data_IF_554045412582
#
_entry.id   IF_554045412582
#
_cell.length_a   1.000
_cell.length_b   1.000
_cell.length_c   1.000
_cell.angle_alpha   90.00
_cell.angle_beta   90.00
_cell.angle_gamma   90.00
#
_symmetry.space_group_name_H-M   'P 1'
#
loop_
_entity.id
_entity.type
_entity.pdbx_description
1 polymer ?
#
# COMPACT_ATOMS: atom_id res chain seq x y z
N UNK A 1 -13.33 -21.63 -2.20
CA UNK A 1 -12.40 -20.38 -2.00
C UNK A 1 -12.98 -19.26 -1.29
N UNK A 2 -13.63 -19.13 -0.03
CA UNK A 2 -14.71 -17.91 0.24
C UNK A 2 -14.53 -16.32 -0.38
N UNK A 3 -15.31 -15.87 -0.83
CA UNK A 3 -15.39 -14.29 -1.42
C UNK A 3 -14.08 -13.57 -0.56
N UNK A 4 -13.57 -12.64 -1.62
CA UNK A 4 -12.10 -11.96 -0.57
C UNK A 4 -12.92 -10.75 0.83
N UNK A 5 -12.75 -10.92 1.86
CA UNK A 5 -13.54 -10.00 2.42
C UNK A 5 -12.39 -8.92 3.09
N UNK A 6 -11.99 -7.83 2.10
CA UNK A 6 -11.60 -6.95 1.93
C UNK A 6 -11.06 -6.28 3.35
N UNK A 7 -12.48 -5.89 3.73
CA UNK A 7 -12.17 -4.96 4.86
C UNK A 7 -11.46 -5.70 6.17
N UNK A 8 -12.11 -6.74 6.40
CA UNK A 8 -11.29 -7.32 7.18
C UNK A 8 -9.89 -8.10 7.06
N UNK A 9 -9.43 -7.57 5.81
CA UNK A 9 -8.11 -8.03 5.64
C UNK A 9 -7.16 -6.80 5.89
N UNK A 10 -7.82 -6.10 5.30
CA UNK A 10 -7.48 -4.81 5.20
C UNK A 10 -6.96 -4.12 6.80
N UNK A 11 -8.08 -4.15 7.67
CA UNK A 11 -7.92 -4.52 9.27
C UNK A 11 -6.66 -5.59 9.88
N UNK A 12 -6.73 -6.24 9.72
CA UNK A 12 -5.97 -7.12 10.03
C UNK A 12 -4.62 -6.68 9.58
N UNK A 13 -4.18 -6.55 8.73
CA UNK A 13 -3.10 -5.83 7.80
C UNK A 13 -2.85 -4.55 8.87
N UNK A 14 -3.52 -3.90 8.99
CA UNK A 14 -3.56 -2.21 9.59
C UNK A 14 -3.19 -2.43 11.23
N UNK A 15 -3.65 -3.56 12.07
CA UNK A 15 -2.92 -4.01 13.07
C UNK A 15 -2.05 -4.89 12.80
N UNK A 16 -1.76 -5.50 11.71
CA UNK A 16 -0.17 -6.56 12.14
C UNK A 16 0.60 -5.03 11.86
N UNK A 17 0.48 -4.19 10.99
CA UNK A 17 1.35 -3.10 11.07
C UNK A 17 1.72 -2.31 12.05
N UNK A 18 0.76 -1.62 12.68
CA UNK A 18 0.94 -1.10 14.18
C UNK A 18 1.75 -2.00 15.15
N UNK A 19 1.18 -3.33 15.34
CA UNK A 19 2.37 -4.30 15.58
C UNK A 19 4.01 -4.35 15.72
N UNK A 20 4.03 -4.03 13.92
CA UNK A 20 5.32 -4.32 13.72
C UNK A 20 5.89 -2.90 14.21
N UNK A 21 5.29 -1.72 13.96
CA UNK A 21 5.65 -0.41 14.35
C UNK A 21 6.62 -0.55 16.07
N UNK A 22 5.41 -0.87 16.64
CA UNK A 22 5.75 -1.11 18.62
C UNK A 22 7.19 -1.79 18.43
N UNK A 23 7.33 -3.04 17.17
CA UNK A 23 8.94 -3.55 17.32
C UNK A 23 9.97 -2.72 17.08
N UNK A 24 9.91 -1.61 16.59
CA UNK A 24 10.82 -0.45 16.14
C UNK A 24 11.60 -0.03 17.35
N UNK A 25 12.87 -0.64 17.29
CA UNK A 25 13.96 -0.27 18.50
C UNK A 25 14.10 1.70 18.71
N UNK A 26 13.78 2.19 19.21
CA UNK A 26 13.79 3.85 19.70
C UNK A 26 14.98 4.11 18.82
N UNK A 27 16.17 3.89 19.18
CA UNK A 27 17.81 4.50 18.72
C UNK A 27 17.43 4.43 16.85
N UNK A 28 16.36 3.43 16.37
CA UNK A 28 16.47 2.69 15.15
C UNK A 28 16.13 3.61 13.92
N UNK A 29 15.20 4.66 14.26
CA UNK A 29 13.84 5.41 14.00
C UNK A 29 14.79 6.34 12.33
N UNK A 30 16.54 6.54 12.21
CA UNK A 30 16.96 7.71 11.36
C UNK A 30 18.11 6.10 10.93
N UNK A 31 17.71 5.27 11.20
CA UNK A 31 18.76 4.09 10.23
C UNK A 31 18.22 4.06 8.94
N UNK A 32 18.84 3.14 8.46
CA UNK A 32 18.27 3.02 6.67
C UNK A 32 17.41 2.03 6.80
N UNK A 33 16.32 2.35 6.40
CA UNK A 33 15.10 1.64 6.08
C UNK A 33 15.06 0.48 4.65
N UNK A 34 14.93 1.50 3.62
CA UNK A 34 14.55 0.50 2.01
C UNK A 34 14.93 2.03 1.13
N UNK A 35 16.24 1.54 0.35
CA UNK A 35 16.82 2.62 -0.31
C UNK A 35 17.24 3.64 -0.08
N UNK A 36 17.02 4.57 -0.49
CA UNK A 36 17.30 6.31 0.22
C UNK A 36 16.84 6.33 1.27
N UNK A 37 15.67 5.59 2.05
CA UNK A 37 14.64 6.25 3.11
C UNK A 37 15.25 5.58 4.28
N UNK A 38 15.16 6.36 5.40
CA UNK A 38 15.36 5.99 6.51
C UNK A 38 14.13 4.96 6.98
N UNK A 39 13.97 4.48 7.80
CA UNK A 39 12.69 3.54 9.08
C UNK A 39 11.81 4.29 9.24
N UNK A 40 11.90 5.93 9.82
CA UNK A 40 11.06 6.43 9.98
C UNK A 40 10.12 7.15 8.50
N UNK A 41 10.89 7.70 7.79
CA UNK A 41 10.56 7.89 6.36
C UNK A 41 9.68 6.86 5.37
N UNK A 42 10.50 5.27 5.55
CA UNK A 42 9.59 4.28 5.25
C UNK A 42 8.50 4.50 6.05
N UNK A 43 8.28 4.08 7.41
CA UNK A 43 6.88 4.28 7.98
C UNK A 43 5.72 5.39 7.79
N UNK A 44 6.63 6.60 7.56
CA UNK A 44 6.32 7.95 6.96
C UNK A 44 4.87 7.65 5.87
N UNK A 45 5.75 7.22 5.10
CA UNK A 45 5.34 6.57 3.53
C UNK A 45 4.47 5.80 3.63
N UNK A 46 4.36 4.68 4.50
CA UNK A 46 3.36 3.52 4.29
C UNK A 46 2.13 3.88 5.34
N UNK A 47 2.07 5.08 6.50
CA UNK A 47 0.92 5.52 7.06
C UNK A 47 0.53 6.30 6.17
N UNK A 48 1.17 7.38 5.74
CA UNK A 48 0.37 8.05 4.79
C UNK A 48 -0.17 7.58 3.30
N UNK A 49 0.07 6.43 2.67
CA UNK A 49 -0.12 5.72 1.46
C UNK A 49 -1.47 4.96 1.74
N UNK A 50 -0.90 4.39 3.24
CA UNK A 50 -2.41 3.21 3.33
C UNK A 50 -3.39 3.19 4.44
N UNK A 51 -2.56 4.30 5.28
CA UNK A 51 -3.64 4.71 6.75
C UNK A 51 -4.21 6.45 6.41
N UNK A 52 -3.49 7.04 6.38
CA UNK A 52 -3.72 8.11 6.78
C UNK A 52 -4.86 8.94 5.51
N UNK A 53 -4.61 8.81 4.33
CA UNK A 53 -5.78 9.22 3.20
C UNK A 53 -6.93 8.71 3.25
N UNK A 54 -7.11 6.93 4.13
CA UNK A 54 -8.42 6.00 4.01
C UNK A 54 -9.32 7.38 4.39
N UNK A 55 -9.54 7.82 5.57
CA UNK A 55 -10.72 9.01 5.71
C UNK A 55 -11.35 9.92 4.81
N UNK A 56 -10.00 10.47 4.27
CA UNK A 56 -10.27 11.68 3.32
C UNK A 56 -10.75 11.05 1.56
N UNK A 57 -10.36 10.02 1.34
CA UNK A 57 -10.70 8.90 -0.08
C UNK A 57 -12.12 8.40 0.47
N UNK A 58 -12.61 8.02 1.22
CA UNK A 58 -13.95 7.52 1.97
C UNK A 58 -14.74 8.76 1.45
N UNK A 59 -14.22 9.74 2.39
CA UNK A 59 -15.35 11.35 1.81
C UNK A 59 -15.05 11.92 1.02
N UNK A 60 -14.69 11.18 -0.09
CA UNK A 60 -14.66 12.00 -1.59
C UNK A 60 -15.20 11.15 -2.80
N UNK A 61 -16.48 11.43 -2.43
CA UNK A 61 -17.49 10.30 -3.63
C UNK A 61 -16.75 10.79 -4.93
N UNK A 62 -17.13 9.76 -6.00
CA UNK A 62 -17.10 10.33 -7.77
C UNK A 62 -18.30 10.35 -8.12
N UNK A 63 -18.88 10.52 -9.33
CA UNK A 63 -19.81 10.29 -9.45
C UNK A 63 -19.73 8.73 -10.47
N UNK A 64 -18.77 8.61 -11.43
CA UNK A 64 -18.67 7.45 -12.01
C UNK A 64 -17.66 6.44 -11.73
N UNK A 65 -17.67 4.86 -11.66
CA UNK A 65 -16.40 4.53 -11.98
C UNK A 65 -15.89 4.51 -13.53
N UNK A 66 -14.24 5.03 -13.18
CA UNK A 66 -13.32 5.31 -14.33
C UNK A 66 -12.32 4.05 -14.20
N UNK A 67 -12.30 3.89 -13.25
CA UNK A 67 -11.08 2.22 -12.53
C UNK A 67 -11.99 1.40 -11.88
N UNK A 68 -12.33 0.14 -12.59
CA UNK A 68 -13.42 -0.80 -11.77
C UNK A 68 -12.56 -1.75 -11.16
N UNK A 69 -11.41 -2.05 -11.13
CA UNK A 69 -10.63 -2.81 -10.29
C UNK A 69 -9.30 -2.69 -10.15
N UNK A 70 -8.80 -3.24 -8.74
CA UNK A 70 -7.75 -2.74 -8.26
C UNK A 70 -6.51 -2.88 -9.09
N UNK A 71 -6.00 -3.56 -9.79
CA UNK A 71 -4.99 -3.49 -11.15
C UNK A 71 -5.15 -2.53 -12.04
N UNK A 72 -6.34 -1.74 -12.24
CA UNK A 72 -6.40 -0.54 -13.17
C UNK A 72 -5.71 0.82 -12.60
N UNK A 73 -5.59 0.65 -11.00
CA UNK A 73 -4.74 1.45 -10.20
C UNK A 73 -3.51 1.70 -10.99
N UNK A 74 -2.89 0.53 -10.54
CA UNK A 74 -1.66 0.44 -10.84
C UNK A 74 -1.06 0.50 -12.81
N UNK A 75 -1.91 -0.15 -13.18
CA UNK A 75 -2.01 -0.03 -15.15
C UNK A 75 -2.14 1.39 -15.10
N UNK A 76 -3.09 2.61 -14.56
CA UNK A 76 -2.88 3.66 -14.58
C UNK A 76 -1.87 4.54 -14.51
N UNK A 77 -1.02 4.29 -13.80
CA UNK A 77 0.33 4.89 -13.19
C UNK A 77 1.42 4.59 -13.97
N UNK A 78 1.22 3.15 -14.97
CA UNK A 78 1.82 3.17 -15.83
C UNK A 78 1.47 4.08 -16.96
N UNK A 79 0.48 4.22 -17.04
CA UNK A 79 0.08 4.98 -18.60
C UNK A 79 -0.24 6.34 -19.31
N UNK A 80 0.45 7.26 -17.68
CA UNK A 80 0.31 8.16 -17.68
C UNK A 80 1.94 8.71 -18.53
N UNK A 81 2.20 10.04 -18.36
CA UNK A 81 3.43 10.24 -19.51
C UNK A 81 4.84 10.55 -18.00
N UNK A 82 5.78 10.40 -18.40
CA UNK A 82 6.86 9.76 -17.51
C UNK A 82 7.25 11.19 -16.82
N UNK A 83 6.96 12.25 -17.20
CA UNK A 83 7.41 13.78 -16.66
C UNK A 83 6.20 13.77 -15.29
N UNK A 84 4.51 13.13 -15.56
CA UNK A 84 3.67 12.95 -14.30
C UNK A 84 4.03 12.22 -13.76
N UNK A 85 4.77 11.06 -13.39
CA UNK A 85 4.33 10.04 -13.02
C UNK A 85 5.84 10.51 -12.28
N UNK A 86 6.45 10.85 -12.69
CA UNK A 86 8.10 11.54 -11.94
C UNK A 86 7.40 12.68 -10.67
N UNK A 87 6.86 13.43 -11.23
CA UNK A 87 6.07 14.39 -10.20
C UNK A 87 5.39 13.80 -9.19
N UNK A 88 4.48 13.07 -9.34
CA UNK A 88 3.79 12.34 -8.67
C UNK A 88 4.78 11.71 -7.36
N UNK A 89 6.06 10.37 -8.41
CA UNK A 89 6.44 10.21 -6.99
C UNK A 89 7.61 11.20 -5.87
N UNK A 90 8.04 12.26 -6.93
CA UNK A 90 8.57 13.50 -6.00
C UNK A 90 7.37 14.06 -4.73
N UNK A 91 6.45 14.07 -5.36
CA UNK A 91 5.27 14.57 -4.20
C UNK A 91 5.08 13.16 -3.06
N UNK A 92 5.08 11.97 -3.34
CA UNK A 92 5.11 11.01 -2.77
C UNK A 92 6.16 10.92 -1.76
N UNK A 93 7.64 11.24 -2.47
CA UNK A 93 8.63 11.11 -1.32
C UNK A 93 8.32 12.36 -0.56
N UNK A 94 7.82 13.61 -0.37
CA UNK A 94 8.21 14.89 -0.12
C UNK A 94 6.93 14.59 1.20
N UNK A 95 5.49 13.69 0.99
CA UNK A 95 4.69 13.80 1.76
C UNK A 95 5.27 12.51 2.72
N UNK A 96 5.96 11.27 2.31
CA UNK A 96 6.58 10.13 3.10
C UNK A 96 7.36 11.08 4.61
N UNK A 97 8.49 11.79 3.81
CA UNK A 97 9.16 12.66 5.35
C UNK A 97 8.60 13.14 5.50
N UNK A 98 7.72 14.03 5.14
CA UNK A 98 6.72 15.17 5.69
C UNK A 98 5.79 14.31 6.69
N UNK A 99 5.29 13.27 6.46
CA UNK A 99 4.20 12.33 6.99
C UNK A 99 5.44 11.86 8.20
N UNK A 100 6.67 11.56 7.91
CA UNK A 100 7.57 10.50 8.77
C UNK A 100 8.21 11.77 10.25
N UNK A 101 8.42 12.65 9.85
CA UNK A 101 8.66 13.79 10.36
C UNK A 101 7.45 14.62 11.40
N UNK A 102 6.47 13.91 11.42
CA UNK A 102 4.78 14.37 11.96
C UNK A 102 4.75 13.45 12.79
N UNK A 103 5.34 12.41 12.88
CA UNK A 103 4.96 10.94 13.85
C UNK A 103 5.47 11.93 15.21
N UNK A 104 6.87 12.33 15.04
CA UNK A 104 7.05 13.19 16.30
C UNK A 104 7.91 12.64 17.37
N UNK A 105 7.94 12.66 18.67
CA UNK A 105 8.55 11.64 19.45
C UNK A 105 8.00 10.33 19.93
N UNK A 106 6.56 10.38 19.91
CA UNK A 106 5.96 8.73 20.01
C UNK A 106 5.58 8.31 18.52
N UNK A 107 6.11 8.02 17.31
CA UNK A 107 5.52 7.32 16.44
C UNK A 107 4.40 6.52 16.24
N UNK A 108 4.52 5.26 17.77
CA UNK A 108 3.87 4.19 17.42
C UNK A 108 2.21 4.88 17.81
N UNK A 109 2.05 5.62 19.14
CA UNK A 109 0.82 6.41 19.15
C UNK A 109 0.17 6.96 18.13
N UNK A 110 0.93 8.29 17.31
CA UNK A 110 0.26 8.50 16.20
C UNK A 110 0.27 7.99 14.82
N UNK A 111 0.69 6.05 14.72
CA UNK A 111 0.38 5.69 13.84
C UNK A 111 -0.97 4.66 14.34
N UNK A 112 -0.91 3.94 15.06
CA UNK A 112 -2.14 4.07 16.14
C UNK A 112 -3.54 4.81 16.10
N UNK A 113 -3.17 5.96 16.33
CA UNK A 113 -4.05 6.68 15.78
C UNK A 113 -4.75 6.85 14.15
N UNK A 114 -4.12 6.85 13.44
CA UNK A 114 -4.09 6.90 12.04
C UNK A 114 -4.70 5.37 11.46
N UNK A 115 -4.10 4.41 12.24
CA UNK A 115 -5.32 2.93 11.82
C UNK A 115 -6.46 2.66 12.22
N UNK A 116 -6.59 3.33 13.98
CA UNK A 116 -7.89 3.68 13.97
C UNK A 116 -9.02 4.24 13.12
N UNK A 117 -8.36 5.73 13.06
CA UNK A 117 -9.36 6.46 12.19
C UNK A 117 -9.80 5.64 10.30
N UNK A 118 -8.01 5.05 9.98
CA UNK A 118 -8.59 3.81 8.52
C UNK A 118 -9.85 3.05 9.11
N UNK A 119 -9.67 2.27 9.53
CA UNK A 119 -10.37 1.07 9.92
C UNK A 119 -11.64 1.51 10.62
N UNK A 120 -11.88 2.81 11.07
CA UNK A 120 -13.27 3.16 11.41
C UNK A 120 -14.26 3.92 10.24
N UNK A 121 -13.16 4.38 9.60
CA UNK A 121 -13.78 4.98 7.99
C UNK A 121 -14.21 3.85 7.29
N UNK A 122 -13.11 3.18 7.22
CA UNK A 122 -13.41 2.05 6.38
C UNK A 122 -14.98 1.02 7.43
N UNK A 123 -15.23 0.92 8.29
CA UNK A 123 -16.10 0.13 8.92
C UNK A 123 -17.24 1.03 8.72
N UNK A 124 -17.55 2.21 8.25
CA UNK A 124 -18.79 3.00 7.80
C UNK A 124 -19.12 3.31 6.82
N UNK A 125 -17.99 2.93 5.66
CA UNK A 125 -18.24 3.12 4.23
C UNK A 125 -19.17 2.33 3.66
N UNK A 126 -20.05 2.33 2.73
CA UNK A 126 -20.85 1.31 1.74
C UNK A 126 -19.90 0.98 1.15
N UNK A 127 -20.46 -0.72 0.94
CA UNK A 127 -20.27 -1.73 0.21
C UNK A 127 -20.21 -1.16 -1.77
N UNK A 128 -21.07 -0.03 -1.99
CA UNK A 128 -20.95 0.24 -3.41
C UNK A 128 -20.83 1.83 -3.76
N UNK A 129 -20.10 1.70 -2.29
CA UNK A 129 -19.39 3.39 -2.40
C UNK A 129 -18.81 3.44 -3.60
N UNK A 130 -18.75 4.63 -4.28
CA UNK A 130 -17.47 5.05 -5.48
C UNK A 130 -16.45 6.26 -5.11
N UNK A 131 -15.58 5.74 -5.23
CA UNK A 131 -14.63 7.24 -4.36
C UNK A 131 -13.46 7.61 -5.10
N UNK A 132 -13.03 9.15 -5.47
CA UNK A 132 -12.34 10.13 -5.81
C UNK A 132 -10.93 9.24 -5.77
N UNK A 133 -10.44 8.82 -6.43
CA UNK A 133 -8.62 8.50 -6.39
C UNK A 133 -7.51 9.14 -7.26
N UNK A 134 -6.23 9.26 -7.17
CA UNK A 134 -5.31 9.29 -8.45
C UNK A 134 -5.81 9.10 -9.58
N UNK A 135 -6.08 8.28 -9.66
CA UNK A 135 -6.65 7.01 -11.14
C UNK A 135 -8.10 7.42 -11.51
N UNK A 136 -8.84 8.09 -11.08
CA UNK A 136 -10.41 8.54 -10.94
C UNK A 136 -11.26 7.84 -9.94
N UNK A 137 -12.54 7.65 -10.62
CA UNK A 137 -13.85 7.24 -9.74
C UNK A 137 -13.15 5.50 -9.22
N UNK A 138 -13.20 5.23 -8.39
CA UNK A 138 -12.90 3.56 -7.79
C UNK A 138 -14.22 2.98 -6.86
N UNK A 139 -14.53 1.83 -6.81
CA UNK A 139 -15.27 1.14 -6.28
C UNK A 139 -14.62 1.00 -5.14
N UNK A 140 -15.18 1.53 -3.65
CA UNK A 140 -14.60 1.37 -2.76
C UNK A 140 -13.54 0.27 -2.20
N UNK A 141 -13.88 -0.68 -2.36
CA UNK A 141 -13.68 -2.15 -2.20
C UNK A 141 -12.27 -2.18 -2.72
N UNK A 142 -12.54 -2.39 -4.21
CA UNK A 142 -11.41 -2.05 -5.03
C UNK A 142 -10.01 -1.19 -4.71
N UNK A 143 -10.76 -0.11 -4.35
CA UNK A 143 -9.80 0.87 -4.30
C UNK A 143 -8.42 0.20 -2.58
N UNK A 144 -9.54 -0.18 -1.64
CA UNK A 144 -8.79 -0.69 -0.74
C UNK A 144 -8.17 -1.91 -0.78
N UNK A 145 -8.28 -2.43 -1.22
CA UNK A 145 -7.50 -3.47 -1.55
C UNK A 145 -6.08 -3.15 -2.06
N UNK A 146 -6.17 -1.96 -3.01
CA UNK A 146 -4.73 -1.18 -2.93
C UNK A 146 -3.85 -0.53 -2.00
N UNK A 147 -4.70 -0.22 -0.96
CA UNK A 147 -4.63 0.42 0.49
C UNK A 147 -3.81 -1.15 0.73
N UNK A 148 -4.58 -2.11 0.99
CA UNK A 148 -3.85 -3.01 1.62
C UNK A 148 -2.57 -4.31 1.53
N UNK A 149 -2.44 -4.09 -0.09
CA UNK A 149 -1.36 -4.29 -0.84
C UNK A 149 -0.28 -3.48 -0.51
N UNK A 150 -0.49 -1.82 -0.31
CA UNK A 150 0.90 -0.72 0.57
C UNK A 150 1.19 -1.62 1.97
N UNK A 151 0.28 -1.36 2.61
CA UNK A 151 0.34 -1.98 4.15
C UNK A 151 1.16 -3.31 3.82
N UNK A 152 0.80 -4.09 3.19
CA UNK A 152 1.91 -5.64 3.20
C UNK A 152 2.94 -5.37 2.50
N UNK A 153 3.16 -4.57 1.29
CA UNK A 153 4.22 -4.91 0.60
C UNK A 153 5.57 -3.84 2.08
N UNK A 154 4.96 -2.68 1.95
CA UNK A 154 5.83 -1.80 3.28
C UNK A 154 5.87 -2.47 4.72
N UNK A 155 5.17 -3.13 5.04
CA UNK A 155 5.52 -4.07 6.16
C UNK A 155 6.32 -5.25 6.24
N UNK A 156 6.57 -5.91 4.89
CA UNK A 156 7.50 -6.71 4.80
C UNK A 156 9.15 -5.93 4.34
N UNK A 157 9.49 -4.74 3.87
CA UNK A 157 10.51 -3.70 4.07
C UNK A 157 10.73 -3.10 5.39
N UNK A 158 9.76 -2.87 5.96
CA UNK A 158 10.02 -2.41 7.37
C UNK A 158 10.27 -3.64 8.20
N UNK A 159 9.54 -4.85 8.10
CA UNK A 159 10.38 -6.11 8.66
C UNK A 159 11.97 -7.07 8.59
N UNK A 160 12.27 -6.27 6.97
CA UNK A 160 13.61 -6.62 6.73
C UNK A 160 14.69 -5.67 7.32
N UNK A 161 14.38 -4.31 7.24
CA UNK A 161 15.25 -3.48 8.01
C UNK A 161 15.40 -3.23 9.32
N UNK A 162 14.47 -3.75 9.91
CA UNK A 162 14.56 -3.76 11.70
C UNK A 162 14.61 -5.27 12.03
N UNK A 163 14.93 -6.44 11.51
CA UNK A 163 15.26 -7.61 11.27
C UNK A 163 14.36 -8.67 12.31
N UNK A 164 12.78 -8.24 11.84
CA UNK A 164 12.20 -9.03 12.51
C UNK A 164 10.86 -9.55 11.72
N UNK A 165 9.67 -10.33 12.12
CA UNK A 165 9.04 -10.80 10.91
C UNK A 165 7.68 -9.78 11.03
N UNK A 166 7.56 -9.92 9.97
CA UNK A 166 6.32 -8.74 9.18
C UNK A 166 4.76 -9.24 10.17
N UNK A 167 4.44 -10.11 10.63
CA UNK A 167 2.94 -10.84 11.33
C UNK A 167 1.76 -10.91 10.62
N UNK A 168 1.90 -10.23 8.73
CA UNK A 168 0.94 -10.52 8.18
C UNK A 168 0.29 -11.70 7.68
N UNK A 169 -1.28 -11.55 7.86
CA UNK A 169 -1.98 -12.85 7.73
C UNK A 169 -1.71 -13.48 6.53
N UNK A 170 -1.82 -14.70 6.23
CA UNK A 170 -1.79 -15.38 5.05
C UNK A 170 -2.91 -15.02 4.15
N UNK A 171 -3.73 -14.67 4.46
CA UNK A 171 -4.84 -14.19 3.86
C UNK A 171 -4.40 -12.86 2.65
N UNK A 172 -3.80 -11.42 3.32
CA UNK A 172 -2.99 -10.50 3.21
C UNK A 172 -2.62 -10.61 2.69
N UNK A 173 -0.73 -11.36 2.81
CA UNK A 173 -0.14 -11.88 1.60
C UNK A 173 -0.75 -12.47 0.42
N UNK A 174 -1.38 -13.36 0.39
CA UNK A 174 -2.23 -13.92 -0.57
C UNK A 174 -2.39 -12.93 -1.36
N UNK A 175 -3.70 -12.05 -1.09
CA UNK A 175 -4.18 -10.98 -1.72
C UNK A 175 -3.28 -10.02 -2.45
N UNK A 176 -2.07 -8.98 -1.59
CA UNK A 176 -1.34 -8.40 -1.78
C UNK A 176 -0.60 -9.32 -3.18
N UNK A 177 -0.16 -10.35 -2.72
CA UNK A 177 0.53 -11.17 -4.22
C UNK A 177 -0.19 -11.56 -5.48
N UNK A 178 -1.51 -11.84 -5.54
CA UNK A 178 -2.46 -12.07 -6.15
C UNK A 178 -2.53 -10.75 -7.12
N UNK A 179 -2.77 -9.60 -6.38
CA UNK A 179 -3.09 -8.24 -7.21
C UNK A 179 -2.14 -7.68 -7.98
N UNK A 180 -0.35 -8.05 -7.66
CA UNK A 180 0.69 -7.78 -8.17
C UNK A 180 0.59 -9.08 -9.32
N UNK A 181 -0.05 -10.04 -9.31
CA UNK A 181 -0.35 -11.06 -10.78
C UNK A 181 -1.17 -10.09 -11.50
N UNK A 182 -1.85 -9.84 -10.95
CA UNK A 182 -3.21 -8.98 -12.33
C UNK A 182 -2.47 -7.84 -12.75
N UNK A 183 -2.07 -6.77 -11.48
CA UNK A 183 -0.81 -5.78 -11.87
C UNK A 183 -0.21 -6.10 -13.47
N UNK A 184 0.28 -7.46 -12.94
CA UNK A 184 1.71 -7.71 -14.25
C UNK A 184 0.79 -7.62 -15.46
N UNK A 185 -0.63 -8.61 -15.67
CA UNK A 185 -1.00 -9.13 -16.64
C UNK A 185 -1.71 -7.55 -17.32
N UNK A 186 -2.17 -7.00 -16.52
CA UNK A 186 -3.00 -5.75 -16.89
C UNK A 186 -2.11 -4.68 -17.99
N UNK A 187 -0.56 -4.94 -17.05
CA UNK A 187 0.25 -4.22 -17.70
C UNK A 187 1.55 -4.66 -19.08
N UNK A 188 1.11 -6.01 -19.57
CA UNK A 188 1.78 -6.76 -19.96
C UNK A 188 3.13 -7.71 -20.04
N UNK A 189 3.20 -7.52 -18.72
CA UNK A 189 4.18 -8.59 -18.23
C UNK A 189 4.02 -9.87 -17.46
N UNK A 190 2.38 -10.08 -18.08
CA UNK A 190 1.57 -11.20 -17.14
C UNK A 190 2.33 -12.43 -17.19
N UNK A 191 2.83 -12.81 -18.83
CA UNK A 191 3.47 -13.78 -19.29
C UNK A 191 4.93 -14.74 -18.66
N UNK A 192 5.77 -13.27 -18.41
CA UNK A 192 6.99 -13.24 -17.91
C UNK A 192 6.70 -13.46 -15.94
N UNK A 193 6.02 -12.90 -15.57
CA UNK A 193 5.27 -13.22 -14.03
C UNK A 193 5.02 -14.83 -13.95
N UNK A 194 4.18 -15.47 -14.70
CA UNK A 194 3.31 -16.52 -14.82
C UNK A 194 4.67 -17.64 -15.12
N UNK A 195 5.57 -17.24 -16.04
CA UNK A 195 6.42 -18.10 -16.54
C UNK A 195 7.63 -18.19 -15.09
N UNK A 196 7.91 -16.80 -14.42
CA UNK A 196 9.02 -16.90 -13.19
C UNK A 196 8.00 -17.52 -12.17
N UNK A 197 7.57 -17.30 -11.38
CA UNK A 197 6.53 -18.34 -10.27
C UNK A 197 6.05 -19.20 -10.75
N UNK A 198 6.12 -19.70 -11.93
CA UNK A 198 6.16 -21.30 -12.35
C UNK A 198 7.19 -22.16 -12.32
N UNK A 199 8.52 -21.56 -12.50
CA UNK A 199 9.66 -22.04 -12.54
C UNK A 199 10.18 -22.25 -14.25
N UNK A 200 9.61 -21.88 -14.99
CA UNK A 200 9.44 -21.55 -16.52
C UNK A 200 10.92 -20.36 -16.88
N UNK A 201 11.32 -19.41 -16.02
CA UNK A 201 11.62 -18.49 -16.12
C UNK A 201 12.29 -17.70 -15.46
N UNK A 202 13.00 -16.66 -15.20
CA UNK A 202 13.37 -15.76 -13.81
C UNK A 202 12.69 -14.57 -14.53
N UNK A 203 12.72 -13.48 -13.37
CA UNK A 203 12.28 -12.06 -13.30
C UNK A 203 13.41 -11.18 -13.81
N UNK A 204 13.20 -9.89 -14.81
CA UNK A 204 14.32 -9.09 -14.99
C UNK A 204 14.79 -9.25 -13.64
N UNK A 205 16.25 -8.38 -13.49
CA UNK A 205 16.80 -7.55 -12.30
C UNK A 205 16.08 -6.52 -12.35
N UNK A 206 15.81 -6.12 -10.55
CA UNK A 206 14.72 -5.22 -10.85
C UNK A 206 13.31 -4.85 -11.27
N UNK A 207 12.62 -5.96 -11.24
CA UNK A 207 11.29 -6.00 -11.74
C UNK A 207 10.66 -5.41 -11.12
N UNK A 208 9.43 -4.81 -11.32
CA UNK A 208 8.39 -4.05 -10.37
C UNK A 208 7.24 -3.99 -11.43
N UNK A 209 6.24 -4.13 -10.47
CA UNK A 209 4.83 -4.10 -11.03
C UNK A 209 4.34 -2.68 -10.90
N UNK A 210 4.67 -2.41 -9.66
CA UNK A 210 3.98 -1.00 -9.09
C UNK A 210 4.94 0.03 -9.63
N UNK A 211 6.16 0.15 -10.49
CA UNK A 211 7.09 0.92 -10.66
C UNK A 211 8.18 0.99 -9.78
N UNK A 212 9.39 1.79 -10.14
CA UNK A 212 10.31 2.02 -9.04
C UNK A 212 10.69 3.31 -8.91
#
# INVERSE_FOLDING_TARGET
>A
MGRMDFRRTFRSAAVAYVDLVSRVPEGRWDEPGIGDWTVRELVGHTVSSALRQVPEVLGTPAEEVTVAVAEGFWAFARSVPGEVYAAAVAASREDARATGAALGDDPLDAVREMAGRATQAVASAGDDDVVTTAAGGMPMLQWLSTRTFELVVHAMDLAAAIGVPHGMSPEAVAEATGQAARAAAATGDGETVLRALTGRGELPAKFSVVGT
#
